data_IF_518670904902
#
_entry.id   IF_518670904902
#
_cell.length_a   1.000
_cell.length_b   1.000
_cell.length_c   1.000
_cell.angle_alpha   90.00
_cell.angle_beta   90.00
_cell.angle_gamma   90.00
#
_symmetry.space_group_name_H-M   'P 1'
#
loop_
_entity.id
_entity.type
_entity.pdbx_description
1 polymer ?
#
# COMPACT_ATOMS: atom_id res chain seq x y z
N UNK A 1 11.61 19.78 -29.86
CA UNK A 1 10.20 20.60 -29.63
C UNK A 1 10.67 20.54 -28.12
N UNK A 2 10.81 21.91 -27.73
CA UNK A 2 10.88 21.89 -25.93
C UNK A 2 9.62 22.53 -25.56
N UNK A 3 9.16 21.63 -24.40
CA UNK A 3 7.89 21.51 -23.86
C UNK A 3 8.09 22.45 -22.77
N UNK A 4 7.21 23.68 -23.19
CA UNK A 4 6.97 24.56 -22.19
C UNK A 4 6.06 24.24 -21.09
N UNK A 5 6.45 24.27 -19.71
CA UNK A 5 5.76 23.73 -18.71
C UNK A 5 5.19 24.84 -17.86
N UNK A 6 3.83 25.42 -18.13
CA UNK A 6 3.48 26.83 -16.65
C UNK A 6 3.15 25.60 -15.64
N UNK A 7 3.34 26.55 -14.81
CA UNK A 7 2.63 26.08 -13.07
C UNK A 7 2.09 26.88 -12.53
N UNK A 8 0.53 26.79 -12.37
CA UNK A 8 -0.38 27.41 -11.64
C UNK A 8 -0.94 26.87 -10.36
N UNK A 9 -0.95 28.25 -9.09
CA UNK A 9 -1.13 27.78 -7.87
C UNK A 9 -2.81 28.07 -7.80
N UNK A 10 -3.77 26.98 -7.18
CA UNK A 10 -4.68 27.20 -7.27
C UNK A 10 -5.11 26.99 -5.84
N UNK A 11 -5.65 27.91 -4.59
CA UNK A 11 -5.99 27.78 -3.16
C UNK A 11 -6.88 26.12 -3.24
N UNK A 12 -6.50 25.43 -2.01
CA UNK A 12 -7.51 24.07 -1.64
C UNK A 12 -9.04 24.64 -1.88
N UNK A 13 -9.63 25.86 -1.01
CA UNK A 13 -10.42 25.88 -0.65
C UNK A 13 -11.37 26.41 -2.18
N UNK A 14 -10.37 26.80 -3.40
CA UNK A 14 -10.95 27.24 -4.70
C UNK A 14 -11.68 25.85 -5.13
N UNK A 15 -11.06 24.49 -5.30
CA UNK A 15 -11.07 23.56 -5.97
C UNK A 15 -12.78 22.89 -5.42
N UNK A 16 -13.55 23.19 -6.53
CA UNK A 16 -14.66 22.00 -6.69
C UNK A 16 -14.58 20.45 -6.25
N UNK A 17 -13.95 20.40 -6.68
CA UNK A 17 -13.60 18.94 -6.48
C UNK A 17 -13.73 18.60 -5.43
N UNK A 18 -12.46 18.84 -4.52
CA UNK A 18 -12.32 18.42 -3.21
C UNK A 18 -13.99 18.57 -1.76
N UNK A 19 -13.73 17.37 -1.36
CA UNK A 19 -15.13 17.45 -0.59
C UNK A 19 -14.60 18.08 0.77
N UNK A 20 -15.87 19.30 1.85
CA UNK A 20 -15.61 19.83 3.02
C UNK A 20 -14.91 19.23 3.91
N UNK A 21 -14.51 17.69 4.11
CA UNK A 21 -13.49 17.15 4.71
C UNK A 21 -12.66 17.05 4.13
N UNK A 22 -12.41 17.07 3.04
CA UNK A 22 -10.60 17.12 2.21
C UNK A 22 -9.94 18.49 2.19
N UNK A 23 -10.89 19.78 2.38
CA UNK A 23 -10.35 21.25 2.89
C UNK A 23 -10.54 21.33 3.43
N UNK A 24 -11.33 20.90 5.01
CA UNK A 24 -10.91 20.61 6.56
C UNK A 24 -9.52 20.07 6.60
N UNK A 25 -8.87 19.14 6.10
CA UNK A 25 -8.00 18.42 6.57
C UNK A 25 -6.68 19.31 5.81
N UNK A 26 -6.97 19.52 4.99
CA UNK A 26 -5.68 20.51 3.74
C UNK A 26 -5.82 21.53 4.49
N UNK A 27 -6.38 22.38 4.89
CA UNK A 27 -6.24 23.09 5.20
C UNK A 27 -6.21 23.60 7.23
N UNK A 28 -5.50 22.01 7.71
CA UNK A 28 -5.58 22.03 9.31
C UNK A 28 -6.50 22.81 9.76
N UNK A 29 -7.62 23.04 9.85
CA UNK A 29 -8.91 23.69 10.65
C UNK A 29 -8.42 23.17 11.73
N UNK A 30 -8.75 24.34 12.63
CA UNK A 30 -8.58 23.97 14.39
C UNK A 30 -9.15 22.99 14.73
N UNK A 31 -10.55 22.54 14.42
CA UNK A 31 -11.09 21.08 14.77
C UNK A 31 -11.16 20.34 14.62
N UNK A 32 -9.94 19.92 14.11
CA UNK A 32 -9.39 18.56 13.54
C UNK A 32 -8.02 18.11 14.39
N UNK A 33 -7.44 19.31 14.99
CA UNK A 33 -6.25 19.34 15.87
C UNK A 33 -6.59 17.92 17.01
N UNK A 34 -7.03 17.65 17.91
CA UNK A 34 -7.48 16.91 18.31
C UNK A 34 -7.53 15.45 17.66
N UNK A 35 -7.75 15.36 16.10
CA UNK A 35 -7.67 14.05 15.68
C UNK A 35 -6.12 13.63 14.51
N UNK A 36 -4.77 14.32 15.02
CA UNK A 36 -3.63 14.22 14.30
C UNK A 36 -2.29 14.69 15.61
N UNK A 37 -1.83 13.74 15.40
CA UNK A 37 -0.73 13.92 17.09
C UNK A 37 0.45 14.72 15.90
N UNK A 38 0.89 15.37 14.98
CA UNK A 38 1.63 16.31 14.21
C UNK A 38 0.97 16.73 13.06
N UNK A 39 1.26 18.43 13.16
CA UNK A 39 0.86 19.03 11.72
C UNK A 39 1.21 18.33 10.22
N UNK A 40 0.38 18.61 9.08
CA UNK A 40 0.99 18.54 7.65
C UNK A 40 2.08 19.94 7.72
N UNK A 41 3.23 19.96 8.63
CA UNK A 41 4.37 20.70 8.55
C UNK A 41 5.45 20.05 8.62
N UNK A 42 6.41 20.42 6.87
CA UNK A 42 7.83 19.73 7.33
C UNK A 42 9.02 19.84 8.77
N UNK A 43 8.27 21.03 9.45
CA UNK A 43 8.95 21.52 10.96
C UNK A 43 8.30 20.34 11.91
N UNK A 44 7.19 19.56 11.14
CA UNK A 44 6.81 18.60 12.46
C UNK A 44 8.16 17.71 12.86
N UNK A 45 8.68 17.15 11.59
CA UNK A 45 9.70 15.79 11.98
C UNK A 45 10.38 16.02 13.01
N UNK A 46 10.94 17.03 13.02
CA UNK A 46 11.75 17.52 14.82
C UNK A 46 11.49 16.56 15.55
N UNK A 47 9.61 16.63 16.12
CA UNK A 47 9.20 15.70 16.69
C UNK A 47 8.78 14.18 16.48
N UNK A 48 8.70 14.02 15.29
CA UNK A 48 8.10 12.56 14.44
C UNK A 48 9.50 11.80 14.85
N UNK A 49 10.94 12.32 14.47
CA UNK A 49 12.27 11.67 14.80
C UNK A 49 12.20 11.59 15.97
N UNK A 50 12.17 12.08 17.07
CA UNK A 50 12.36 11.80 18.36
C UNK A 50 11.33 10.81 18.89
N UNK A 51 10.47 11.13 17.85
CA UNK A 51 9.14 9.93 18.38
C UNK A 51 9.55 8.66 17.94
N UNK A 52 9.92 8.28 16.60
CA UNK A 52 10.43 7.37 16.35
C UNK A 52 11.60 6.83 16.42
N UNK A 53 12.34 6.95 16.77
CA UNK A 53 13.77 7.12 17.42
C UNK A 53 13.44 6.15 18.67
N UNK A 54 11.87 6.13 19.53
CA UNK A 54 12.12 5.46 20.56
C UNK A 54 11.07 3.90 20.06
N UNK A 55 10.93 3.85 19.03
CA UNK A 55 10.11 2.43 18.03
C UNK A 55 11.04 1.49 18.02
N UNK A 56 11.20 0.27 18.16
CA UNK A 56 12.04 -0.96 17.69
C UNK A 56 11.54 -1.45 16.33
N UNK A 57 12.33 -1.09 15.51
CA UNK A 57 12.39 -1.76 14.21
C UNK A 57 12.69 -3.08 13.93
N UNK A 58 12.48 -3.93 13.16
CA UNK A 58 13.29 -5.06 13.02
C UNK A 58 13.74 -4.74 11.19
N UNK A 59 15.21 -4.25 11.65
CA UNK A 59 15.88 -3.48 10.36
C UNK A 59 16.32 -4.59 9.21
N UNK A 60 16.97 -5.78 10.29
CA UNK A 60 17.40 -7.05 9.52
C UNK A 60 16.45 -7.63 8.71
N UNK A 61 14.91 -7.69 9.36
CA UNK A 61 13.87 -8.08 8.79
C UNK A 61 13.48 -7.57 7.34
N UNK A 62 13.50 -6.23 7.53
CA UNK A 62 13.04 -5.56 6.41
C UNK A 62 14.06 -5.84 5.05
N UNK A 63 15.54 -5.48 5.27
CA UNK A 63 16.57 -5.56 4.47
C UNK A 63 16.38 -7.11 3.71
N UNK A 64 16.47 -8.05 4.63
CA UNK A 64 15.98 -9.77 4.21
C UNK A 64 14.71 -9.40 2.98
N UNK A 65 13.78 -9.42 3.67
CA UNK A 65 13.04 -9.10 3.21
C UNK A 65 12.90 -8.15 1.27
N UNK A 66 13.59 -7.21 1.96
CA UNK A 66 13.63 -6.26 0.46
C UNK A 66 14.74 -7.21 -0.50
N UNK A 67 15.76 -8.18 0.53
CA UNK A 67 17.24 -8.73 -0.76
C UNK A 67 16.37 -9.65 -1.41
N UNK A 68 15.22 -10.86 -1.19
CA UNK A 68 14.24 -11.32 -1.18
C UNK A 68 13.28 -11.39 -2.44
N UNK A 69 12.78 -9.94 -2.28
CA UNK A 69 12.05 -9.95 -3.18
C UNK A 69 12.41 -9.44 -4.59
N UNK A 70 13.19 -8.38 -4.23
CA UNK A 70 14.09 -8.08 -5.56
C UNK A 70 14.36 -9.21 -6.42
N UNK A 71 15.27 -9.61 -5.54
CA UNK A 71 15.97 -11.40 -6.20
C UNK A 71 15.07 -11.96 -6.72
N UNK A 72 13.66 -12.31 -6.08
CA UNK A 72 12.36 -12.92 -7.17
C UNK A 72 11.81 -11.90 -8.48
N UNK A 73 12.17 -10.77 -8.25
CA UNK A 73 12.14 -9.95 -9.68
C UNK A 73 13.29 -9.94 -10.60
N UNK A 74 14.29 -10.53 -10.27
CA UNK A 74 15.43 -11.02 -11.20
C UNK A 74 16.35 -9.57 -10.93
N UNK A 75 16.09 -8.97 -9.45
CA UNK A 75 17.33 -7.79 -9.49
C UNK A 75 18.47 -8.17 -7.84
N UNK A 76 18.90 -7.39 -8.44
CA UNK A 76 19.84 -7.24 -7.06
C UNK A 76 19.46 -6.06 -6.29
N UNK A 77 19.54 -6.46 -4.73
CA UNK A 77 19.04 -5.00 -3.65
C UNK A 77 20.41 -4.41 -3.59
N UNK A 78 20.48 -3.42 -4.09
CA UNK A 78 21.93 -2.70 -3.76
C UNK A 78 22.30 -2.09 -2.04
N UNK A 79 20.91 -1.73 -1.53
CA UNK A 79 20.68 -1.15 -0.09
C UNK A 79 20.98 0.76 -0.27
N UNK A 80 20.56 1.55 -1.49
CA UNK A 80 20.94 2.84 -1.56
C UNK A 80 21.20 3.46 -0.58
N UNK A 81 19.97 3.40 0.67
CA UNK A 81 20.30 4.31 1.58
C UNK A 81 20.54 3.25 2.70
N UNK A 82 21.44 2.93 3.34
CA UNK A 82 22.24 2.45 4.41
C UNK A 82 20.69 2.09 5.87
N UNK A 83 20.07 0.83 5.40
CA UNK A 83 18.51 0.54 6.57
C UNK A 83 18.99 0.15 7.61
N UNK A 84 20.48 -0.24 7.98
CA UNK A 84 20.80 -0.83 8.98
C UNK A 84 21.01 0.04 10.09
N UNK A 85 21.89 1.43 9.35
CA UNK A 85 21.54 2.89 10.04
C UNK A 85 20.57 2.91 11.46
N UNK A 86 21.05 3.06 12.31
CA UNK A 86 19.70 3.31 13.27
C UNK A 86 19.37 5.09 13.15
N UNK A 87 20.29 5.72 12.48
CA UNK A 87 19.29 7.12 12.11
C UNK A 87 18.56 7.19 10.79
N UNK A 88 18.30 5.97 10.22
CA UNK A 88 17.95 6.20 8.56
C UNK A 88 16.08 5.54 9.63
N UNK A 89 15.37 6.33 8.44
CA UNK A 89 13.84 6.76 8.73
C UNK A 89 13.01 6.21 7.69
N UNK A 90 12.27 5.36 7.30
CA UNK A 90 11.39 5.17 6.06
C UNK A 90 9.98 6.32 6.18
N UNK A 91 10.26 6.73 4.42
CA UNK A 91 9.04 7.63 4.30
C UNK A 91 7.54 6.79 3.57
N UNK A 92 6.76 5.92 3.72
CA UNK A 92 6.06 5.29 3.06
C UNK A 92 4.47 5.79 2.68
N UNK A 93 4.66 5.74 1.31
CA UNK A 93 3.30 5.59 0.41
C UNK A 93 2.77 4.13 -0.11
N UNK A 94 1.65 4.32 -0.31
CA UNK A 94 1.46 2.75 -0.90
C UNK A 94 -0.16 2.96 -2.26
N UNK A 95 0.47 2.29 -2.86
CA UNK A 95 -1.20 2.21 -3.65
C UNK A 95 -1.42 0.31 -3.91
N UNK A 96 -2.56 0.04 -3.87
CA UNK A 96 -3.04 -1.33 -4.95
C UNK A 96 -2.22 -1.55 -6.52
N UNK A 97 -1.98 -2.95 -6.54
CA UNK A 97 -1.41 -2.90 -7.89
C UNK A 97 -2.23 -2.56 -8.78
N UNK A 98 -2.08 -1.52 -9.48
CA UNK A 98 -3.32 -1.08 -10.19
C UNK A 98 -2.81 -1.59 -11.95
N UNK A 99 -3.03 -1.51 -12.92
CA UNK A 99 -2.70 -2.18 -14.46
C UNK A 99 -2.32 -0.93 -14.81
N UNK A 100 -0.68 -1.55 -15.55
CA UNK A 100 0.07 -0.55 -15.92
C UNK A 100 0.30 0.81 -15.29
N UNK A 101 0.06 0.78 -13.85
CA UNK A 101 0.24 2.01 -12.93
C UNK A 101 -1.89 2.94 -13.05
N UNK A 102 -2.07 2.33 -13.46
CA UNK A 102 -3.62 2.53 -12.99
C UNK A 102 -3.30 4.25 -13.27
N UNK A 103 -4.03 4.97 -12.20
CA UNK A 103 -4.45 6.72 -12.28
C UNK A 103 -3.10 7.18 -12.17
N UNK A 104 -3.01 8.50 -12.55
CA UNK A 104 -1.97 8.99 -12.29
C UNK A 104 -1.45 9.21 -11.13
N UNK A 105 -2.09 9.40 -9.92
CA UNK A 105 -1.59 9.66 -8.52
C UNK A 105 -0.95 8.53 -8.27
N UNK A 106 -0.42 7.01 -8.78
CA UNK A 106 0.18 6.17 -8.76
C UNK A 106 1.45 6.60 -8.64
N UNK A 107 1.99 7.56 -10.02
CA UNK A 107 3.26 7.94 -9.86
C UNK A 107 3.36 8.83 -9.27
N UNK A 108 2.10 9.93 -8.77
CA UNK A 108 2.26 10.89 -7.86
C UNK A 108 2.68 10.42 -6.59
N UNK A 109 2.50 9.76 -6.06
CA UNK A 109 2.62 9.15 -4.42
C UNK A 109 4.36 8.42 -4.21
N UNK A 110 4.33 8.05 -5.68
CA UNK A 110 5.98 7.77 -5.73
C UNK A 110 7.22 8.52 -5.43
N UNK A 111 6.76 9.78 -6.59
CA UNK A 111 7.50 11.38 -6.45
C UNK A 111 7.35 11.80 -5.50
N UNK A 112 6.50 12.09 -5.28
CA UNK A 112 5.73 12.59 -3.76
C UNK A 112 6.85 12.08 -2.47
N UNK A 113 6.74 10.90 -2.07
CA UNK A 113 7.65 10.31 -1.36
C UNK A 113 9.62 10.45 -1.45
N UNK A 114 9.43 10.65 -2.49
CA UNK A 114 11.15 10.69 -3.37
C UNK A 114 11.15 12.03 -3.01
N UNK A 115 10.52 13.22 -3.31
CA UNK A 115 10.95 14.43 -2.91
C UNK A 115 10.62 14.88 -1.54
N UNK A 116 9.44 14.57 -1.24
CA UNK A 116 9.81 14.25 0.85
C UNK A 116 11.27 14.01 1.55
N UNK A 117 11.54 12.82 0.89
CA UNK A 117 12.89 12.45 1.59
C UNK A 117 13.86 13.38 1.34
N UNK A 118 14.24 13.74 0.11
CA UNK A 118 15.31 14.42 -0.36
C UNK A 118 15.23 15.89 0.76
N UNK A 119 14.10 16.26 0.55
CA UNK A 119 13.63 17.88 1.32
C UNK A 119 13.82 17.62 2.80
N UNK A 120 13.97 16.61 3.22
CA UNK A 120 13.91 15.54 4.97
C UNK A 120 15.62 15.58 5.04
N UNK A 121 16.19 15.04 4.00
CA UNK A 121 17.56 14.98 3.88
C UNK A 121 18.43 16.53 4.11
N UNK A 122 17.93 17.48 3.37
CA UNK A 122 18.08 18.69 2.87
C UNK A 122 18.39 19.39 4.90
N UNK A 123 17.14 19.55 5.45
CA UNK A 123 16.33 19.77 6.34
C UNK A 123 17.38 19.37 7.47
N UNK A 124 17.40 18.05 7.05
CA UNK A 124 17.82 16.94 8.48
C UNK A 124 19.05 15.87 8.67
N UNK A 125 20.19 16.81 8.09
CA UNK A 125 21.55 16.44 7.47
C UNK A 125 21.87 15.03 8.51
N UNK A 126 21.82 14.73 9.44
CA UNK A 126 22.38 14.13 10.80
C UNK A 126 21.59 12.60 10.75
N UNK A 127 20.50 12.59 9.45
CA UNK A 127 19.27 11.31 9.48
C UNK A 127 19.38 11.05 8.18
N UNK A 128 19.06 9.64 7.86
CA UNK A 128 18.63 9.55 6.08
C UNK A 128 17.17 9.50 6.61
N UNK A 129 16.98 9.47 4.90
CA UNK A 129 15.05 9.25 4.81
C UNK A 129 15.13 8.63 3.36
N UNK A 130 14.51 7.15 3.43
CA UNK A 130 14.21 6.24 2.51
C UNK A 130 12.72 6.18 2.07
N UNK A 131 12.77 6.53 1.03
CA UNK A 131 11.01 6.23 0.51
C UNK A 131 11.16 5.14 0.07
N UNK A 132 9.90 4.71 0.22
CA UNK A 132 9.02 3.64 0.10
C UNK A 132 8.07 3.60 -0.07
N UNK A 133 7.76 2.66 -1.54
CA UNK A 133 6.26 2.53 -1.94
C UNK A 133 6.12 0.88 -1.96
N UNK A 134 4.27 0.84 -0.83
CA UNK A 134 3.83 -0.24 -1.03
C UNK A 134 2.83 -0.85 -1.48
N UNK A 135 3.33 -1.97 -2.37
CA UNK A 135 2.48 -2.68 -3.34
C UNK A 135 0.82 -3.07 -2.57
N UNK A 136 0.09 -2.75 -2.52
CA UNK A 136 -1.10 -3.68 -1.07
C UNK A 136 -1.80 -4.43 -1.94
N UNK A 137 -1.08 -5.71 -2.30
CA UNK A 137 -1.67 -6.63 -3.12
C UNK A 137 -2.60 -7.53 -1.81
N UNK A 138 -3.22 -6.97 -0.91
CA UNK A 138 -3.99 -8.20 -0.67
C UNK A 138 -5.46 -7.72 -0.61
N UNK A 139 -6.02 -6.82 -1.20
CA UNK A 139 -7.09 -6.61 -1.38
C UNK A 139 -7.84 -7.44 -2.36
N UNK A 140 -9.42 -7.83 -2.90
CA UNK A 140 -9.65 -8.38 -3.70
C UNK A 140 -10.72 -7.53 -4.62
N UNK A 141 -11.17 -6.38 -4.73
CA UNK A 141 -11.68 -5.67 -5.39
C UNK A 141 -10.68 -5.42 -6.69
N UNK A 142 -10.94 -6.77 -7.88
CA UNK A 142 -10.48 -6.65 -9.03
C UNK A 142 -10.73 -5.73 -10.00
N UNK A 143 -12.37 -4.83 -9.68
CA UNK A 143 -13.22 -3.99 -10.69
C UNK A 143 -12.30 -3.11 -10.96
N UNK A 144 -11.54 -2.23 -9.59
CA UNK A 144 -11.43 -0.93 -9.54
C UNK A 144 -9.47 -1.26 -9.84
N UNK A 145 -9.02 -2.17 -10.13
CA UNK A 145 -7.55 -1.86 -10.48
C UNK A 145 -7.31 -2.84 -12.29
N UNK A 146 -8.37 -3.56 -12.61
CA UNK A 146 -8.09 -4.52 -13.72
C UNK A 146 -8.06 -3.18 -15.10
N UNK A 147 -8.13 -1.94 -14.92
CA UNK A 147 -8.35 -1.39 -16.00
C UNK A 147 -7.34 0.06 -16.23
N UNK A 148 -7.49 0.72 -17.56
CA UNK A 148 -6.98 1.91 -16.87
C UNK A 148 -7.15 2.53 -18.38
N UNK A 149 -7.06 4.07 -18.65
CA UNK A 149 -7.59 4.98 -19.86
C UNK A 149 -6.51 5.45 -21.23
N UNK A 150 -6.51 5.28 -21.93
CA UNK A 150 -5.09 5.44 -23.06
C UNK A 150 -5.92 6.17 -24.16
N UNK A 151 -5.52 7.40 -24.67
CA UNK A 151 -5.92 7.83 -25.47
C UNK A 151 -7.80 8.00 -26.33
N UNK A 152 -8.89 8.35 -25.05
CA UNK A 152 -9.92 7.89 -24.66
C UNK A 152 -10.80 6.17 -24.93
N UNK A 153 -9.64 5.49 -24.93
CA UNK A 153 -9.87 4.25 -24.92
C UNK A 153 -9.81 3.27 -23.96
N UNK A 154 -10.71 2.61 -22.97
CA UNK A 154 -10.11 1.74 -22.12
C UNK A 154 -9.98 0.51 -22.33
N UNK A 155 -8.55 0.04 -21.56
CA UNK A 155 -8.36 -1.21 -21.94
C UNK A 155 -8.39 -1.81 -20.26
N UNK A 156 -9.08 -3.27 -20.75
CA UNK A 156 -9.63 -3.65 -19.48
C UNK A 156 -8.91 -5.57 -19.30
N UNK A 157 -8.14 -6.02 -18.35
CA UNK A 157 -7.71 -6.97 -17.80
C UNK A 157 -8.72 -7.55 -17.68
N UNK A 158 -9.37 -9.09 -18.45
CA UNK A 158 -9.71 -9.94 -17.55
C UNK A 158 -8.95 -11.49 -17.31
N UNK A 159 -9.22 -11.65 -15.77
CA UNK A 159 -8.39 -12.32 -15.34
C UNK A 159 -8.65 -13.73 -15.28
N UNK A 160 -9.73 -14.18 -15.80
CA UNK A 160 -10.53 -15.55 -16.44
C UNK A 160 -11.11 -15.89 -15.02
N UNK A 161 -11.73 -15.39 -14.37
CA UNK A 161 -11.98 -15.56 -12.62
C UNK A 161 -11.35 -16.09 -11.94
N UNK A 162 -10.38 -15.41 -11.57
CA UNK A 162 -9.52 -15.87 -10.40
C UNK A 162 -10.02 -15.37 -9.59
N UNK A 163 -10.29 -15.62 -8.15
CA UNK A 163 -10.54 -14.84 -6.84
C UNK A 163 -9.39 -15.02 -6.01
N UNK A 164 -9.90 -13.97 -4.59
CA UNK A 164 -8.89 -14.44 -3.72
C UNK A 164 -7.73 -12.57 -3.80
N UNK A 165 -7.12 -12.50 -3.12
CA UNK A 165 -6.01 -11.50 -3.39
C UNK A 165 -5.68 -10.80 -4.56
N UNK A 166 -5.70 -9.66 -5.16
CA UNK A 166 -5.75 -8.99 -6.09
C UNK A 166 -3.77 -9.59 -6.06
N UNK A 167 -3.27 -9.26 -5.61
CA UNK A 167 -1.68 -9.50 -5.86
C UNK A 167 -1.27 -10.94 -5.71
N UNK A 168 -1.82 -11.84 -5.56
CA UNK A 168 -1.67 -13.14 -5.31
C UNK A 168 -1.71 -13.89 -7.23
N UNK A 169 -3.19 -13.06 -7.86
CA UNK A 169 -3.82 -13.61 -8.92
C UNK A 169 -2.06 -13.76 -10.50
N UNK A 170 -2.70 -14.93 -10.66
CA UNK A 170 -1.77 -14.88 -12.14
C UNK A 170 -1.66 -14.04 -12.81
N UNK A 171 -1.18 -13.92 -13.68
CA UNK A 171 -1.02 -12.97 -15.23
C UNK A 171 -1.90 -13.75 -16.26
N UNK A 172 -2.35 -14.70 -15.96
CA UNK A 172 -3.58 -15.27 -17.34
C UNK A 172 -4.30 -13.95 -17.96
N UNK A 173 -4.60 -13.66 -19.73
CA UNK A 173 -5.42 -13.28 -19.74
C UNK A 173 -4.17 -11.77 -19.94
N UNK A 174 -3.35 -11.52 -19.69
CA UNK A 174 -2.54 -10.32 -19.93
C UNK A 174 -2.87 -9.88 -21.15
N UNK A 175 -1.91 -11.07 -21.69
CA UNK A 175 -1.65 -10.84 -23.07
C UNK A 175 -2.21 -9.97 -23.92
N UNK A 176 -3.75 -10.52 -23.96
CA UNK A 176 -4.72 -9.29 -24.56
C UNK A 176 -4.19 -7.72 -24.45
N UNK A 177 -4.05 -7.84 -23.20
CA UNK A 177 -4.18 -6.18 -22.90
C UNK A 177 -2.51 -5.95 -23.64
N UNK A 178 -1.37 -6.10 -23.32
CA UNK A 178 -0.30 -6.07 -23.51
C UNK A 178 -0.10 -5.53 -25.48
N UNK A 179 -0.97 -7.20 -26.17
CA UNK A 179 -1.09 -6.55 -27.36
C UNK A 179 -1.74 -5.27 -28.06
N UNK A 180 -3.00 -5.36 -27.32
CA UNK A 180 -3.97 -3.89 -27.47
C UNK A 180 -3.29 -2.93 -27.61
N UNK A 181 -2.45 -2.29 -26.27
CA UNK A 181 -1.35 -1.76 -25.82
C UNK A 181 -0.11 -1.49 -26.57
N UNK A 182 0.51 -2.60 -27.42
CA UNK A 182 1.11 -2.49 -28.58
C UNK A 182 0.83 -1.79 -29.75
N UNK A 183 -0.57 -2.20 -30.07
CA UNK A 183 -1.15 -1.41 -31.01
C UNK A 183 -1.49 0.00 -31.21
N UNK A 184 -1.88 0.63 -29.87
CA UNK A 184 -1.68 1.91 -29.20
C UNK A 184 -0.69 2.67 -29.36
N UNK A 185 0.40 2.25 -28.68
CA UNK A 185 1.54 3.18 -28.62
C UNK A 185 2.31 3.10 -30.21
N UNK A 186 2.00 2.55 -31.07
CA UNK A 186 3.00 2.34 -32.10
C UNK A 186 3.90 1.78 -32.28
N UNK A 187 5.11 2.38 -33.13
CA UNK A 187 6.13 1.62 -33.25
C UNK A 187 7.19 3.27 -32.97
N UNK A 188 7.13 3.92 -32.39
CA UNK A 188 7.91 5.18 -32.67
C UNK A 188 8.87 4.40 -31.75
N UNK A 189 10.61 5.16 -31.12
CA UNK A 189 11.61 4.72 -30.44
C UNK A 189 11.15 5.15 -28.86
N UNK A 190 9.92 5.60 -28.85
CA UNK A 190 9.68 6.06 -27.19
C UNK A 190 8.83 5.05 -27.06
N UNK A 191 7.56 4.56 -27.80
CA UNK A 191 6.88 3.55 -27.54
C UNK A 191 7.48 2.39 -27.23
N UNK A 192 8.29 1.22 -28.37
CA UNK A 192 8.97 0.42 -27.99
C UNK A 192 9.93 0.47 -26.85
N UNK A 193 10.62 1.79 -26.01
CA UNK A 193 11.37 1.63 -24.87
C UNK A 193 10.08 1.43 -23.68
N UNK A 194 9.07 2.06 -23.64
CA UNK A 194 7.91 1.70 -22.77
C UNK A 194 6.95 0.30 -23.11
N UNK A 195 7.14 0.44 -24.20
CA UNK A 195 6.99 -1.69 -24.64
C UNK A 195 7.24 -2.74 -23.53
N UNK A 196 8.76 -2.54 -24.20
CA UNK A 196 10.00 -3.28 -23.24
C UNK A 196 9.80 -3.22 -21.80
N UNK A 197 9.66 -2.34 -21.01
CA UNK A 197 9.36 -2.11 -19.41
C UNK A 197 8.17 -2.88 -19.08
N UNK A 198 6.32 -2.76 -19.94
CA UNK A 198 5.87 -2.87 -19.71
C UNK A 198 6.10 -4.73 -19.75
N UNK A 199 6.54 -4.95 -20.96
CA UNK A 199 6.78 -6.47 -21.50
C UNK A 199 7.82 -6.94 -20.46
N UNK A 200 8.72 -6.30 -20.34
CA UNK A 200 9.37 -7.17 -19.09
C UNK A 200 8.49 -7.38 -17.86
N UNK A 201 7.80 -6.79 -17.36
CA UNK A 201 7.27 -6.54 -16.34
C UNK A 201 5.90 -7.67 -16.11
N UNK A 202 5.28 -7.62 -17.05
CA UNK A 202 4.14 -8.31 -16.90
C UNK A 202 3.92 -9.29 -18.23
N UNK A 203 5.05 -9.65 -19.02
CA UNK A 203 5.37 -11.43 -19.95
C UNK A 203 5.66 -11.99 -19.40
N UNK A 204 6.37 -12.24 -18.11
CA UNK A 204 6.86 -13.44 -17.35
C UNK A 204 5.69 -13.87 -16.68
N UNK A 205 5.11 -15.00 -17.01
CA UNK A 205 3.52 -15.84 -16.77
C UNK A 205 4.45 -16.29 -15.20
N UNK A 206 5.53 -16.60 -14.92
CA UNK A 206 5.75 -16.97 -13.46
C UNK A 206 5.60 -15.95 -12.27
N UNK A 207 5.05 -14.78 -12.58
CA UNK A 207 4.96 -13.71 -11.85
C UNK A 207 3.32 -13.84 -11.47
N UNK A 208 3.29 -13.43 -9.97
CA UNK A 208 1.82 -12.90 -9.79
C UNK A 208 1.78 -11.56 -10.05
N UNK A 209 0.37 -11.06 -10.36
CA UNK A 209 -0.05 -9.76 -10.60
C UNK A 209 0.91 -8.60 -9.57
N UNK A 210 1.01 -8.77 -8.32
CA UNK A 210 1.56 -7.74 -7.35
C UNK A 210 3.40 -7.78 -7.78
N UNK A 211 3.55 -8.78 -7.89
CA UNK A 211 4.90 -9.19 -8.19
C UNK A 211 5.36 -8.38 -9.95
N UNK A 212 4.37 -8.46 -10.68
CA UNK A 212 4.97 -7.83 -12.16
C UNK A 212 4.57 -6.52 -11.95
N UNK A 213 3.71 -6.27 -10.97
CA UNK A 213 3.62 -4.95 -10.54
C UNK A 213 4.51 -4.00 -10.38
N UNK A 214 5.20 -5.01 -9.20
CA UNK A 214 6.58 -4.21 -8.15
C UNK A 214 7.63 -4.00 -9.23
N UNK A 215 7.74 -5.53 -10.08
CA UNK A 215 8.73 -5.37 -11.31
C UNK A 215 8.36 -3.88 -12.01
N UNK A 216 7.45 -3.67 -12.64
CA UNK A 216 6.87 -2.27 -13.44
C UNK A 216 7.62 -1.00 -12.20
N UNK A 217 7.07 -0.90 -11.31
CA UNK A 217 7.10 -0.03 -9.95
C UNK A 217 8.78 0.65 -10.05
N UNK A 218 9.73 -0.95 -9.70
CA UNK A 218 11.19 -0.58 -9.30
C UNK A 218 12.28 -0.56 -11.10
N UNK A 219 11.35 -0.43 -12.18
CA UNK A 219 11.85 -0.80 -13.80
C UNK A 219 11.44 1.21 -13.95
N UNK A 220 10.07 1.70 -13.54
CA UNK A 220 10.11 2.87 -13.81
C UNK A 220 10.87 3.96 -12.59
N UNK A 221 11.68 3.69 -11.43
CA UNK A 221 12.01 4.68 -10.70
C UNK A 221 13.58 3.90 -10.31
N UNK A 222 14.30 3.05 -11.21
CA UNK A 222 15.20 2.46 -11.12
C UNK A 222 16.34 3.61 -11.05
N UNK A 223 16.14 4.55 -11.55
CA UNK A 223 17.35 5.85 -11.23
C UNK A 223 17.19 6.55 -9.95
N UNK A 224 16.12 6.33 -9.17
CA UNK A 224 16.18 6.78 -7.92
C UNK A 224 16.25 5.69 -6.45
N UNK A 225 16.55 6.52 -5.21
CA UNK A 225 16.18 5.79 -4.16
C UNK A 225 14.89 5.34 -3.55
N UNK A 226 13.86 5.09 -4.59
CA UNK A 226 12.94 4.24 -4.24
C UNK A 226 13.04 3.08 -3.71
N UNK A 227 12.63 2.98 -2.58
CA UNK A 227 12.45 1.30 -2.68
C UNK A 227 10.95 0.64 -2.65
N UNK A 228 10.64 -0.55 -3.37
CA UNK A 228 9.48 -0.87 -3.64
C UNK A 228 8.98 -2.58 -2.84
N UNK A 229 7.97 -2.42 -2.34
CA UNK A 229 7.49 -3.47 -1.39
C UNK A 229 6.49 -4.18 -1.65
N UNK A 230 6.34 -5.18 -1.51
CA UNK A 230 4.90 -5.96 -0.56
C UNK A 230 4.99 -6.54 0.17
N UNK A 231 3.73 -5.88 1.17
CA UNK A 231 3.71 -5.94 2.38
C UNK A 231 2.74 -7.89 2.86
N UNK A 232 2.48 -8.44 1.58
CA UNK A 232 1.69 -9.50 1.83
C UNK A 232 3.02 -10.48 1.65
N UNK A 233 3.55 -10.34 2.96
CA UNK A 233 4.97 -11.60 3.07
C UNK A 233 4.91 -12.21 4.30
N UNK A 234 5.15 -13.49 4.39
CA UNK A 234 5.10 -14.33 5.75
C UNK A 234 5.70 -13.93 6.84
N UNK A 235 7.37 -13.24 6.52
CA UNK A 235 7.67 -13.51 7.94
C UNK A 235 7.40 -12.07 8.79
N UNK A 236 6.78 -10.69 7.60
CA UNK A 236 6.37 -9.42 8.29
C UNK A 236 4.64 -9.62 8.82
N UNK A 237 3.77 -10.67 8.28
CA UNK A 237 2.88 -11.31 8.96
C UNK A 237 3.28 -11.88 10.52
N UNK A 238 4.27 -12.82 10.17
CA UNK A 238 4.86 -13.09 11.47
C UNK A 238 4.73 -12.06 12.95
N UNK A 239 6.12 -10.82 12.04
CA UNK A 239 6.60 -9.86 13.59
C UNK A 239 5.08 -9.45 13.92
N UNK A 240 3.88 -9.12 12.71
CA UNK A 240 2.50 -8.56 13.13
C UNK A 240 1.26 -9.50 13.71
N UNK A 241 1.79 -10.69 14.20
CA UNK A 241 1.15 -11.82 14.86
C UNK A 241 0.95 -11.55 15.73
N UNK A 242 1.76 -10.65 17.26
CA UNK A 242 1.48 -10.21 18.43
C UNK A 242 0.24 -9.22 18.63
N UNK A 243 0.09 -8.62 17.46
CA UNK A 243 -0.78 -7.60 17.38
C UNK A 243 -2.62 -8.29 16.66
N UNK A 244 -2.11 -9.06 15.49
CA UNK A 244 -3.43 -9.80 15.22
C UNK A 244 -4.23 -10.63 16.59
N UNK A 245 -3.12 -11.23 17.32
CA UNK A 245 -3.29 -11.95 18.51
C UNK A 245 -4.04 -11.35 19.19
N UNK A 246 -3.68 -9.96 19.87
CA UNK A 246 -4.56 -9.04 20.27
C UNK A 246 -5.49 -8.56 20.20
N UNK A 247 -5.72 -8.12 18.46
CA UNK A 247 -6.97 -8.46 18.19
C UNK A 247 -8.46 -8.73 18.55
N UNK A 248 -7.47 -10.69 18.10
CA UNK A 248 -8.57 -11.90 18.06
C UNK A 248 -9.41 -11.63 19.94
N UNK A 249 -8.20 -11.68 20.50
CA UNK A 249 -8.26 -12.06 22.17
C UNK A 249 -9.40 -10.83 23.14
N UNK A 250 -8.99 -9.49 22.70
CA UNK A 250 -9.38 -8.48 23.12
C UNK A 250 -10.59 -7.06 22.22
N UNK A 251 -10.12 -7.86 20.87
CA UNK A 251 -10.89 -6.37 20.73
C UNK A 251 -10.35 -5.07 20.40
N UNK A 252 -9.47 -4.79 20.87
CA UNK A 252 -8.59 -3.85 21.46
C UNK A 252 -8.85 -2.52 20.26
N UNK A 253 -8.93 -2.71 19.37
CA UNK A 253 -9.13 -1.30 17.95
C UNK A 253 -10.46 -1.20 18.00
N UNK A 254 -11.42 -1.31 18.17
CA UNK A 254 -13.26 -1.47 18.20
C UNK A 254 -13.28 -0.06 19.21
N UNK A 255 -13.10 -0.02 20.36
CA UNK A 255 -13.69 1.03 20.94
C UNK A 255 -12.65 2.11 20.88
N UNK A 256 -11.65 2.31 20.46
CA UNK A 256 -10.52 3.31 20.26
C UNK A 256 -10.92 3.66 18.89
N UNK A 257 -11.74 3.11 18.16
CA UNK A 257 -12.13 3.89 17.15
C UNK A 257 -13.53 4.02 16.62
N UNK A 258 -14.24 3.60 17.72
CA UNK A 258 -15.74 3.98 17.62
C UNK A 258 -15.40 5.46 18.13
N UNK A 259 -14.76 5.98 20.02
CA UNK A 259 -14.32 6.82 20.17
C UNK A 259 -13.98 7.74 19.28
N UNK A 260 -13.21 7.45 18.20
CA UNK A 260 -12.87 8.50 17.40
C UNK A 260 -13.79 9.12 16.45
N UNK A 261 -14.94 8.02 15.43
CA UNK A 261 -15.78 8.27 15.21
C UNK A 261 -16.68 9.38 16.24
N UNK A 262 -17.22 8.79 17.02
CA UNK A 262 -17.89 10.11 17.99
C UNK A 262 -17.58 11.33 17.99
N UNK A 263 -16.23 11.85 18.17
CA UNK A 263 -15.75 12.65 18.20
C UNK A 263 -15.38 13.45 17.13
N UNK A 264 -15.04 12.78 15.86
CA UNK A 264 -15.90 13.41 14.51
C UNK A 264 -16.95 14.32 14.21
N UNK A 265 -18.01 13.25 14.53
CA UNK A 265 -19.13 13.85 14.34
C UNK A 265 -19.63 14.57 15.43
N UNK A 266 -18.93 15.15 16.38
CA UNK A 266 -19.12 16.16 17.00
C UNK A 266 -18.81 17.46 16.46
N UNK A 267 -17.43 17.23 15.89
CA UNK A 267 -17.01 18.15 14.81
C UNK A 267 -17.61 18.04 13.61
N UNK A 268 -18.50 17.56 13.20
CA UNK A 268 -19.77 17.57 11.86
C UNK A 268 -18.65 16.75 10.79
N UNK A 269 -18.13 15.82 11.08
CA UNK A 269 -17.21 14.74 9.90
C UNK A 269 -17.51 13.73 10.23
N UNK A 270 -18.04 13.26 9.22
CA UNK A 270 -18.62 11.79 8.75
C UNK A 270 -17.47 10.58 8.49
N UNK A 271 -17.74 9.53 9.22
CA UNK A 271 -16.44 8.53 8.93
C UNK A 271 -16.53 7.50 7.74
N UNK A 272 -15.79 7.39 6.92
CA UNK A 272 -15.60 6.12 5.56
C UNK A 272 -15.42 4.60 6.54
N UNK A 273 -15.06 4.77 7.28
CA UNK A 273 -14.64 3.21 7.90
C UNK A 273 -14.89 3.29 9.06
N UNK A 274 -15.92 1.59 9.58
CA UNK A 274 -16.63 1.34 10.79
C UNK A 274 -15.79 0.47 11.37
N UNK A 275 -14.91 0.01 12.44
CA UNK A 275 -14.63 -1.06 13.11
C UNK A 275 -15.74 -1.75 13.26
N UNK A 276 -15.22 -3.39 12.76
CA UNK A 276 -15.97 -4.65 13.23
C UNK A 276 -15.38 -5.24 14.58
N UNK A 277 -16.39 -6.44 15.13
CA UNK A 277 -15.73 -6.97 16.33
C UNK A 277 -14.58 -7.49 16.20
N UNK A 278 -13.54 -7.93 14.82
CA UNK A 278 -12.29 -8.21 14.60
C UNK A 278 -12.10 -7.66 13.68
N UNK A 279 -11.04 -6.74 13.16
CA UNK A 279 -10.26 -6.07 12.18
C UNK A 279 -9.54 -6.70 11.61
N UNK A 280 -10.01 -7.89 10.84
CA UNK A 280 -9.29 -8.79 10.62
C UNK A 280 -9.78 -9.82 9.07
N UNK A 281 -9.29 -9.79 8.17
CA UNK A 281 -9.42 -11.18 7.42
C UNK A 281 -9.01 -12.12 7.25
N UNK A 282 -9.59 -13.15 6.72
CA UNK A 282 -8.50 -14.43 6.17
C UNK A 282 -9.03 -14.68 4.84
N UNK A 283 -7.42 -14.78 4.37
CA UNK A 283 -6.92 -14.90 3.20
C UNK A 283 -7.13 -16.58 2.63
N UNK A 284 -7.56 -16.96 1.44
CA UNK A 284 -7.82 -18.73 1.21
C UNK A 284 -7.61 -18.50 -0.51
N UNK A 285 -7.43 -19.29 -0.99
CA UNK A 285 -7.83 -19.35 -2.78
C UNK A 285 -9.02 -19.15 -2.73
N UNK A 286 -10.52 -19.34 -2.05
CA UNK A 286 -11.30 -18.58 -2.31
C UNK A 286 -12.08 -17.22 -2.20
N UNK A 287 -11.20 -16.80 -1.30
CA UNK A 287 -11.11 -15.19 -1.67
C UNK A 287 -10.45 -15.01 -0.02
N UNK A 288 -10.74 -13.26 0.05
CA UNK A 288 -10.56 -12.28 1.62
C UNK A 288 -11.76 -12.46 1.72
N UNK A 289 -12.15 -12.87 3.08
CA UNK A 289 -13.30 -13.08 3.53
C UNK A 289 -13.18 -12.58 5.37
N UNK A 290 -14.15 -11.92 5.78
CA UNK A 290 -14.27 -11.30 7.21
C UNK A 290 -14.12 -12.92 8.04
N UNK A 291 -13.24 -12.45 9.25
CA UNK A 291 -13.18 -13.17 10.33
C UNK A 291 -14.81 -12.61 10.79
N UNK A 292 -15.54 -13.12 11.51
CA UNK A 292 -16.77 -12.85 12.36
C UNK A 292 -16.66 -13.58 14.01
N UNK A 293 -16.49 -13.21 14.78
CA UNK A 293 -16.91 -13.71 16.10
C UNK A 293 -18.37 -14.16 16.56
N UNK A 294 -18.72 -15.52 16.87
CA UNK A 294 -20.16 -15.54 17.03
C UNK A 294 -20.12 -16.52 18.07
N UNK A 295 -20.99 -16.09 19.35
CA UNK A 295 -20.58 -16.62 20.23
C UNK A 295 -18.98 -16.80 21.16
N UNK A 296 -18.89 -18.20 20.60
CA UNK A 296 -17.16 -18.87 21.26
C UNK A 296 -16.42 -19.29 19.98
N UNK A 297 -17.03 -18.59 18.75
CA UNK A 297 -16.27 -19.45 17.51
C UNK A 297 -16.06 -17.94 16.81
N UNK A 298 -15.23 -18.50 16.11
CA UNK A 298 -14.91 -17.72 15.11
C UNK A 298 -14.79 -18.15 13.33
N UNK A 299 -15.75 -17.21 12.50
CA UNK A 299 -16.59 -17.75 11.59
C UNK A 299 -15.81 -17.14 10.31
N UNK A 300 -15.51 -17.64 8.96
CA UNK A 300 -14.69 -17.01 8.17
C UNK A 300 -16.61 -16.74 7.09
N UNK A 301 -16.35 -15.85 6.92
CA UNK A 301 -18.08 -15.30 6.46
C UNK A 301 -17.62 -15.67 4.89
N UNK A 302 -18.65 -15.97 4.39
CA UNK A 302 -18.66 -16.71 3.26
C UNK A 302 -17.93 -17.89 2.78
N UNK A 303 -17.24 -18.60 3.71
CA UNK A 303 -16.63 -20.17 4.07
C UNK A 303 -17.17 -20.91 4.12
N UNK A 304 -16.71 -21.96 4.66
CA UNK A 304 -17.32 -23.18 5.67
C UNK A 304 -16.27 -23.19 6.83
N UNK A 305 -15.52 -22.48 6.95
CA UNK A 305 -14.37 -22.46 8.08
C UNK A 305 -14.93 -22.03 9.23
N UNK A 306 -14.65 -22.71 10.09
CA UNK A 306 -15.04 -22.27 11.76
C UNK A 306 -14.15 -22.84 12.44
N UNK A 307 -13.75 -21.57 13.59
CA UNK A 307 -12.84 -22.18 14.50
C UNK A 307 -13.10 -21.72 15.87
N UNK A 308 -12.20 -22.96 16.60
CA UNK A 308 -12.67 -21.97 18.20
C UNK A 308 -11.23 -21.19 18.38
N UNK A 309 -11.77 -20.59 19.06
CA UNK A 309 -10.38 -19.56 19.84
C UNK A 309 -8.97 -20.24 19.64
N UNK A 310 -8.72 -21.36 20.40
CA UNK A 310 -7.39 -22.04 20.26
C UNK A 310 -6.92 -22.46 19.18
N UNK A 311 -7.97 -23.25 17.97
CA UNK A 311 -7.47 -23.58 16.71
C UNK A 311 -7.49 -22.30 15.91
N UNK A 312 -7.89 -20.88 15.96
CA UNK A 312 -7.87 -19.28 15.70
C UNK A 312 -6.45 -19.20 15.66
N UNK A 313 -5.76 -19.27 17.05
CA UNK A 313 -4.66 -18.99 17.12
C UNK A 313 -3.27 -19.80 16.83
N UNK A 314 -3.54 -21.73 16.83
CA UNK A 314 -3.03 -22.11 16.28
C UNK A 314 -3.00 -21.96 14.71
N UNK A 315 -3.80 -21.66 13.94
CA UNK A 315 -3.67 -21.17 12.63
C UNK A 315 -3.06 -20.08 12.23
N UNK A 316 -2.88 -19.31 13.03
CA UNK A 316 -1.95 -17.46 13.09
C UNK A 316 -0.68 -17.78 13.63
N UNK A 317 -0.22 -18.88 14.39
CA UNK A 317 0.78 -18.98 14.30
C UNK A 317 1.60 -20.35 12.96
N UNK A 318 0.81 -21.03 12.87
CA UNK A 318 1.20 -21.78 11.06
C UNK A 318 1.57 -21.28 10.10
N UNK A 319 -0.05 -19.96 9.65
CA UNK A 319 -0.15 -19.85 9.00
C UNK A 319 -0.22 -18.31 8.53
N UNK A 320 0.37 -17.27 9.35
CA UNK A 320 0.38 -15.68 9.43
C UNK A 320 -0.18 -15.38 8.46
N UNK A 321 0.39 -15.79 7.04
CA UNK A 321 0.40 -15.39 5.69
C UNK A 321 -1.49 -15.33 5.63
N UNK A 322 -2.26 -15.89 6.04
CA UNK A 322 -3.74 -16.28 5.92
C UNK A 322 -4.49 -14.80 6.71
N UNK A 323 -3.77 -14.45 7.48
CA UNK A 323 -4.12 -13.05 8.13
C UNK A 323 -4.18 -11.70 7.41
N UNK A 324 -4.88 -10.79 7.43
CA UNK A 324 -4.92 -9.70 6.57
C UNK A 324 -5.96 -8.50 7.39
N UNK A 325 -5.08 -7.37 7.93
CA UNK A 325 -5.63 -6.62 9.03
C UNK A 325 -6.33 -5.85 7.77
N UNK A 326 -7.70 -5.17 8.51
CA UNK A 326 -8.52 -4.54 7.82
C UNK A 326 -8.05 -2.68 7.31
N UNK A 327 -8.98 -2.21 7.13
CA UNK A 327 -8.36 -0.37 7.07
C UNK A 327 -8.46 0.11 8.38
N UNK A 328 -8.67 -0.48 9.15
CA UNK A 328 -8.47 -0.15 10.92
C UNK A 328 -7.40 -0.15 11.30
N UNK A 329 -6.64 -1.75 10.81
CA UNK A 329 -5.14 -2.47 11.65
C UNK A 329 -4.20 -1.90 10.53
N UNK A 330 -4.28 -2.03 9.35
CA UNK A 330 -3.38 -1.72 8.40
C UNK A 330 -2.55 -0.61 8.84
N UNK A 331 -2.50 0.47 9.29
CA UNK A 331 -1.98 1.53 9.64
C UNK A 331 -0.91 1.27 10.83
N UNK A 332 -1.14 0.35 11.45
CA UNK A 332 -0.32 -0.31 12.25
C UNK A 332 0.44 -1.43 11.73
N UNK A 333 -0.03 -2.42 11.09
CA UNK A 333 1.01 -3.15 9.98
C UNK A 333 1.76 -2.20 9.25
N UNK A 334 1.98 -1.59 8.80
CA UNK A 334 2.71 -0.64 7.99
C UNK A 334 4.32 -0.27 8.76
N UNK A 335 3.16 0.82 9.92
CA UNK A 335 4.39 0.99 10.76
C UNK A 335 5.31 0.39 11.60
#
# INVERSE_FOLDING_TARGET
MIMEISIDKIAAAQVRQFSEKDKAYMLQEDRLKPFWKYPMDINAFDAIIENRKQHKVDRNLLLEVLSQQYNQLGYTFDNPIDLLDENTFTITTAHQPSLMTGPLYFIYKAVSAIKLTRSLKVKYPAYNFAPVFVIGGEDHDFEEINHFKLFGKTLTWDNQNQLGPCGRMSLNGIEDVLSQLEEILGDSNTARKLYSILDHAFGDSTLSYGQATQRLTVELFKDTELLVLSMDNKAFKKAFSSIIKREILENFSKPLVEKTIDALADVGLKMQAYPRSINLFYLNEEGRNRIERKEDKYIVVNTNLIFSEAELLQELEENPESFSPNVVLRPLYQE
#
